data_IF_251464294124
#
_entry.id   IF_251464294124
#
_cell.length_a   1.000
_cell.length_b   1.000
_cell.length_c   1.000
_cell.angle_alpha   90.00
_cell.angle_beta   90.00
_cell.angle_gamma   90.00
#
_symmetry.space_group_name_H-M   'P 1'
#
loop_
_entity.id
_entity.type
_entity.pdbx_description
1 polymer ?
#
# COMPACT_ATOMS: atom_id res chain seq x y z
N UNK A 1 9.54 15.56 6.02
CA UNK A 1 8.29 14.26 6.36
C UNK A 1 8.73 14.37 8.08
N UNK A 2 7.38 13.53 8.23
CA UNK A 2 7.77 13.20 10.39
C UNK A 2 7.98 11.86 10.06
N UNK A 3 8.73 11.67 10.99
CA UNK A 3 9.46 10.27 11.04
C UNK A 3 8.86 9.60 12.05
N UNK A 4 8.10 7.79 11.59
CA UNK A 4 7.12 7.72 12.49
C UNK A 4 7.74 6.62 12.89
N UNK A 5 9.17 6.66 13.41
CA UNK A 5 9.28 5.49 13.95
C UNK A 5 9.95 6.26 15.61
N UNK A 6 10.02 7.66 15.45
CA UNK A 6 10.33 8.66 16.97
C UNK A 6 9.49 9.65 17.04
N UNK A 7 7.98 9.78 16.21
CA UNK A 7 7.43 10.72 16.04
C UNK A 7 6.52 10.47 17.48
N UNK A 8 5.91 11.44 18.61
CA UNK A 8 5.10 11.25 19.45
C UNK A 8 3.65 11.63 19.08
N UNK A 9 3.49 11.79 17.79
CA UNK A 9 2.05 12.59 17.34
C UNK A 9 1.31 11.37 16.53
N UNK A 10 2.18 10.15 15.90
CA UNK A 10 1.88 9.47 15.21
C UNK A 10 2.66 7.97 15.10
N UNK A 11 2.12 6.84 14.97
CA UNK A 11 2.95 5.30 14.69
C UNK A 11 2.00 4.75 14.31
N UNK A 12 2.98 3.12 13.80
CA UNK A 12 2.36 1.92 13.96
C UNK A 12 2.21 1.39 14.73
N UNK A 13 1.40 0.08 15.00
CA UNK A 13 0.78 -0.61 16.01
C UNK A 13 1.07 -2.02 15.36
N UNK A 14 1.72 -3.05 15.48
CA UNK A 14 1.27 -4.51 15.67
C UNK A 14 0.20 -5.05 16.01
N UNK A 15 -0.95 -5.37 14.76
CA UNK A 15 -2.26 -5.96 15.23
C UNK A 15 -1.73 -7.23 15.86
N UNK A 16 -0.95 -8.16 15.58
CA UNK A 16 -1.14 -9.39 15.41
C UNK A 16 -1.30 -10.03 14.57
N UNK A 17 -2.29 -10.10 13.22
CA UNK A 17 -2.93 -9.83 11.72
C UNK A 17 -1.53 -10.92 11.12
N UNK A 18 -1.88 -12.08 10.56
CA UNK A 18 -1.47 -13.13 10.04
C UNK A 18 -2.07 -12.75 8.55
N UNK A 19 -1.27 -11.95 7.55
CA UNK A 19 -2.02 -12.58 6.49
C UNK A 19 -1.37 -13.31 5.04
N UNK A 20 -2.11 -14.19 4.71
CA UNK A 20 -1.79 -15.04 3.84
C UNK A 20 -1.50 -14.08 1.95
N UNK A 21 -0.77 -14.69 1.30
CA UNK A 21 -0.23 -13.93 0.16
C UNK A 21 -1.57 -14.37 -0.95
N UNK A 22 -2.28 -14.82 -0.84
CA UNK A 22 -3.99 -15.13 -1.18
C UNK A 22 -4.59 -14.41 -0.91
N UNK A 23 -4.49 -13.45 0.53
CA UNK A 23 -5.93 -12.34 0.81
C UNK A 23 -5.15 -10.94 0.07
N UNK A 24 -3.83 -10.89 -0.53
CA UNK A 24 -3.50 -9.91 -1.12
C UNK A 24 -3.92 -9.63 -2.54
N UNK A 25 -4.39 -8.86 -3.26
CA UNK A 25 -4.47 -8.31 -4.12
C UNK A 25 -3.61 -7.12 -4.90
N UNK A 26 -2.70 -7.07 -6.33
CA UNK A 26 -2.61 -6.41 -6.44
C UNK A 26 -2.94 -5.72 -7.48
N UNK A 27 -2.53 -4.26 -8.01
CA UNK A 27 -4.05 -3.29 -8.64
C UNK A 27 -2.83 -2.90 -9.41
N UNK A 28 -3.69 -1.96 -10.53
CA UNK A 28 -3.11 -0.63 -10.49
C UNK A 28 -3.59 0.64 -9.55
N UNK A 29 -1.82 1.62 -9.62
CA UNK A 29 -2.15 2.61 -8.63
C UNK A 29 -3.33 3.59 -8.97
N UNK A 30 -3.71 4.07 -8.10
CA UNK A 30 -5.34 5.22 -8.03
C UNK A 30 -4.59 6.70 -8.79
N UNK A 31 -5.32 7.67 -9.37
CA UNK A 31 -4.64 9.42 -9.60
C UNK A 31 -3.58 9.15 -10.84
N UNK A 32 -3.34 8.13 -11.12
CA UNK A 32 -1.36 8.04 -11.82
C UNK A 32 -1.55 7.84 -13.71
N UNK A 33 -2.84 8.30 -14.03
CA UNK A 33 -3.34 7.14 -15.51
C UNK A 33 -1.99 8.29 -16.84
N UNK A 34 -2.16 9.69 -15.78
CA UNK A 34 -0.98 10.75 -16.70
C UNK A 34 0.63 9.94 -16.85
N UNK A 35 0.96 8.90 -15.96
CA UNK A 35 2.28 8.32 -16.04
C UNK A 35 2.76 7.45 -17.29
N UNK A 36 1.67 7.55 -18.41
CA UNK A 36 1.70 6.72 -19.53
C UNK A 36 1.78 5.32 -19.34
N UNK A 37 1.09 4.40 -20.10
CA UNK A 37 0.95 3.57 -19.98
C UNK A 37 1.62 2.28 -18.94
N UNK A 38 2.75 2.17 -19.52
CA UNK A 38 3.66 1.36 -18.79
C UNK A 38 3.67 1.72 -17.43
N UNK A 39 3.59 2.67 -16.69
CA UNK A 39 3.29 3.09 -15.17
C UNK A 39 2.38 3.32 -14.51
N UNK A 40 1.85 3.72 -15.72
CA UNK A 40 0.24 3.71 -14.93
C UNK A 40 -0.59 2.63 -14.64
N UNK A 41 -0.27 1.17 -15.43
CA UNK A 41 -0.62 0.11 -15.70
C UNK A 41 0.21 -0.86 -14.80
N UNK A 42 1.52 -0.84 -13.66
CA UNK A 42 1.93 -1.28 -12.98
C UNK A 42 1.02 -1.67 -11.74
N UNK A 43 0.76 -2.95 -11.23
CA UNK A 43 0.69 -3.72 -10.39
C UNK A 43 1.17 -2.93 -8.87
N UNK A 44 1.21 -2.24 -8.74
CA UNK A 44 1.87 -1.36 -7.42
C UNK A 44 1.36 -1.16 -6.59
N UNK A 45 -0.13 -1.42 -6.65
CA UNK A 45 -1.08 -1.25 -5.03
C UNK A 45 -1.93 -2.40 -4.81
N UNK A 46 -1.54 -2.67 -3.04
CA UNK A 46 -1.54 -3.56 -2.88
C UNK A 46 -2.68 -3.57 -1.72
N UNK A 47 -3.84 -4.04 -2.20
CA UNK A 47 -5.40 -3.99 -1.10
C UNK A 47 -5.51 -5.56 -0.45
N UNK A 48 -6.69 -5.45 0.97
CA UNK A 48 -6.56 -6.66 1.26
C UNK A 48 -7.86 -7.13 0.39
N UNK A 49 -7.90 -8.67 0.28
CA UNK A 49 -9.12 -9.73 -0.34
C UNK A 49 -9.77 -9.57 0.55
N UNK A 50 -10.94 -8.23 0.21
CA UNK A 50 -12.85 -8.63 0.92
C UNK A 50 -13.44 -10.46 0.74
#
# INVERSE_FOLDING_TARGET
GEDLTKSKRIWLENRGLRIKPSQIIATKRVGIDYARPYWSRRKWRFVLKI
#
